data_IF_293024307776
#
_entry.id   IF_293024307776
#
_cell.length_a   1.000
_cell.length_b   1.000
_cell.length_c   1.000
_cell.angle_alpha   90.00
_cell.angle_beta   90.00
_cell.angle_gamma   90.00
#
_symmetry.space_group_name_H-M   'P 1'
#
loop_
_entity.id
_entity.type
_entity.pdbx_description
1 polymer ?
#
# COMPACT_ATOMS: atom_id res chain seq x y z
N UNK A 1 -23.73 -13.84 3.13
CA UNK A 1 -21.85 -13.22 3.35
C UNK A 1 -22.19 -11.88 2.26
N UNK A 2 -21.73 -10.47 2.76
CA UNK A 2 -21.55 -10.01 2.54
C UNK A 2 -19.70 -10.00 1.78
N UNK A 3 -19.45 -9.93 0.59
CA UNK A 3 -18.32 -9.95 0.42
C UNK A 3 -17.45 -8.44 1.24
N UNK A 4 -16.42 -8.72 1.70
CA UNK A 4 -15.27 -8.04 2.10
C UNK A 4 -15.46 -6.53 0.89
N UNK A 5 -15.85 -5.62 1.62
CA UNK A 5 -15.55 -4.55 0.14
C UNK A 5 -14.13 -4.28 0.61
N UNK A 6 -13.59 -4.12 -0.88
CA UNK A 6 -12.46 -3.91 -1.54
C UNK A 6 -12.24 -2.57 -2.20
N UNK A 7 -11.63 -1.72 -1.48
CA UNK A 7 -10.80 -0.36 -1.87
C UNK A 7 -9.82 -0.41 -2.78
N UNK A 8 -9.31 0.56 -3.45
CA UNK A 8 -8.32 0.89 -4.17
C UNK A 8 -7.59 2.02 -3.25
N UNK A 9 -6.11 1.52 -3.36
CA UNK A 9 -5.36 2.51 -2.62
C UNK A 9 -3.92 2.70 -3.32
N UNK A 10 -3.47 3.63 -3.26
CA UNK A 10 -2.14 4.54 -3.88
C UNK A 10 -1.06 3.96 -2.75
N UNK A 11 0.02 2.98 -3.02
CA UNK A 11 1.21 3.50 -1.23
C UNK A 11 2.38 3.62 -1.91
N UNK A 12 2.93 4.31 -1.72
CA UNK A 12 4.69 4.64 -1.66
C UNK A 12 5.32 4.02 -1.30
N UNK A 13 5.98 3.38 -1.59
CA UNK A 13 7.52 2.75 -1.34
C UNK A 13 8.60 2.43 -1.70
N UNK A 14 9.86 3.37 -1.22
CA UNK A 14 10.82 3.61 -1.91
C UNK A 14 11.15 4.48 -3.22
N UNK A 15 10.26 5.32 -3.44
CA UNK A 15 9.94 6.13 -4.23
C UNK A 15 9.24 5.68 -5.36
N UNK A 16 8.67 4.54 -5.35
CA UNK A 16 7.85 3.87 -6.34
C UNK A 16 6.58 3.67 -6.01
N UNK A 17 5.38 4.49 -6.72
CA UNK A 17 4.05 4.67 -6.71
C UNK A 17 3.55 3.27 -7.08
N UNK A 18 2.14 2.34 -6.67
CA UNK A 18 1.53 1.00 -6.84
C UNK A 18 0.23 1.75 -6.53
N UNK A 19 -0.58 1.04 -7.03
CA UNK A 19 -2.40 0.70 -6.47
C UNK A 19 -1.99 -0.51 -6.08
N UNK A 20 -3.00 -0.85 -4.74
CA UNK A 20 -3.20 -2.05 -4.39
C UNK A 20 -4.64 -2.35 -4.01
N UNK A 21 -5.47 -3.31 -4.77
CA UNK A 21 -6.80 -3.30 -3.97
C UNK A 21 -6.83 -4.06 -2.66
N UNK A 22 -7.52 -3.36 -1.61
CA UNK A 22 -7.37 -4.16 -0.39
C UNK A 22 -8.73 -4.00 0.69
N UNK A 23 -9.19 -4.51 1.51
CA UNK A 23 -10.06 -4.20 2.20
C UNK A 23 -9.51 -2.97 3.33
N UNK A 24 -8.62 -2.63 3.25
CA UNK A 24 -8.08 -1.97 4.41
C UNK A 24 -6.63 -0.77 4.14
N UNK A 25 -6.43 0.42 4.21
CA UNK A 25 -5.08 0.62 4.39
C UNK A 25 -4.01 0.09 4.52
N UNK A 26 -4.55 -0.28 5.73
CA UNK A 26 -3.34 -1.30 6.98
C UNK A 26 -2.95 -2.71 5.73
N UNK A 27 -3.85 -3.18 5.29
CA UNK A 27 -3.92 -4.69 4.07
C UNK A 27 -3.45 -4.29 2.92
N UNK A 28 -3.42 -2.80 2.60
CA UNK A 28 -2.92 -1.99 1.41
C UNK A 28 -1.04 -2.26 1.33
N UNK A 29 -0.74 -1.69 2.74
CA UNK A 29 0.98 -1.09 2.80
C UNK A 29 1.45 -2.63 3.27
N UNK A 30 0.85 -3.82 3.63
CA UNK A 30 1.27 -4.89 3.88
C UNK A 30 1.20 -5.61 2.71
N UNK A 31 0.54 -5.49 1.84
CA UNK A 31 0.90 -6.32 0.21
C UNK A 31 2.14 -5.28 -0.26
N UNK A 32 1.80 -4.23 -0.21
CA UNK A 32 3.04 -3.04 -1.15
C UNK A 32 3.93 -3.61 -0.61
N UNK A 33 4.37 -3.55 0.85
CA UNK A 33 5.82 -4.01 1.47
C UNK A 33 6.09 -5.55 1.17
N UNK A 34 5.12 -5.91 1.54
CA UNK A 34 5.56 -7.79 0.48
C UNK A 34 6.11 -7.78 -0.29
N UNK A 35 4.92 -6.67 -1.82
CA UNK A 35 5.80 -7.12 -2.91
C UNK A 35 7.42 -5.57 -3.10
N UNK A 36 7.73 -5.23 -2.97
CA UNK A 36 8.80 -4.49 -2.55
C UNK A 36 10.06 -5.25 -2.18
N UNK A 37 9.39 -6.02 -0.87
CA UNK A 37 10.33 -7.31 -0.21
C UNK A 37 10.75 -7.99 -0.86
N UNK A 38 9.67 -8.65 -2.23
CA UNK A 38 10.54 -9.30 -2.94
C UNK A 38 11.67 -9.47 -4.36
N UNK A 39 11.41 -8.01 -4.40
CA UNK A 39 12.80 -7.59 -5.01
C UNK A 39 13.55 -7.27 -4.39
N UNK A 40 13.56 -6.41 -3.36
CA UNK A 40 14.69 -5.81 -2.35
C UNK A 40 15.63 -6.49 -1.11
N UNK A 41 14.53 -7.82 -1.00
CA UNK A 41 14.71 -8.75 0.42
C UNK A 41 14.10 -7.94 1.38
N UNK A 42 13.78 -9.26 2.45
CA UNK A 42 13.24 -8.10 3.94
C UNK A 42 13.67 -7.42 4.15
N UNK A 43 12.53 -6.65 5.39
CA UNK A 43 13.13 -5.40 6.00
C UNK A 43 11.91 -4.99 6.37
N UNK A 44 12.13 -4.02 7.34
CA UNK A 44 11.29 -2.60 7.93
C UNK A 44 11.40 -1.70 6.74
N UNK A 45 9.91 -1.71 6.17
CA UNK A 45 9.46 -0.75 5.27
C UNK A 45 8.30 0.50 5.66
N UNK A 46 8.45 1.82 5.01
CA UNK A 46 7.39 2.74 5.80
C UNK A 46 7.08 2.96 4.51
N UNK A 47 5.91 2.63 4.26
CA UNK A 47 4.66 2.72 2.96
C UNK A 47 3.81 4.15 3.26
N UNK A 48 3.93 4.56 2.45
CA UNK A 48 2.72 5.62 2.68
C UNK A 48 1.78 5.30 1.55
N UNK A 49 0.09 5.79 2.32
CA UNK A 49 -1.08 5.00 1.83
C UNK A 49 -2.01 5.66 1.81
N UNK A 50 -3.01 6.15 0.82
CA UNK A 50 -3.63 7.01 0.75
C UNK A 50 -4.97 6.31 -0.17
N UNK A 51 -6.19 6.39 -0.05
CA UNK A 51 -7.62 6.13 -0.76
C UNK A 51 -6.75 6.48 -2.28
N UNK A 52 -7.45 5.59 -3.29
CA UNK A 52 -7.45 6.00 -4.75
C UNK A 52 -8.85 6.82 -5.28
N UNK A 53 -8.99 8.07 -5.53
CA UNK A 53 -10.15 8.56 -5.62
C UNK A 53 -10.08 7.99 -7.66
N UNK A 54 -11.33 8.14 -7.94
CA UNK A 54 -11.85 7.94 -9.26
C UNK A 54 -10.76 8.28 -10.42
N UNK A 55 -9.62 9.50 -10.01
CA UNK A 55 -8.56 10.29 -10.61
C UNK A 55 -7.72 9.70 -11.00
N UNK A 56 -7.36 8.91 -10.49
CA UNK A 56 -6.19 7.98 -10.01
C UNK A 56 -4.81 9.10 -9.82
N UNK A 57 -4.75 9.79 -9.11
CA UNK A 57 -3.81 11.25 -9.36
C UNK A 57 -2.56 10.52 -8.47
N UNK A 58 -1.45 10.91 -8.67
CA UNK A 58 -0.69 10.81 -7.64
C UNK A 58 -0.66 10.97 -6.18
N UNK A 59 -0.14 10.47 -5.24
CA UNK A 59 0.03 10.34 -3.82
C UNK A 59 0.19 11.92 -3.47
N UNK A 60 -0.42 13.28 -3.20
CA UNK A 60 -0.12 14.45 -2.83
C UNK A 60 -0.23 14.31 -1.25
N UNK A 61 -0.79 13.30 -0.33
CA UNK A 61 -0.66 13.35 0.66
C UNK A 61 -1.49 11.76 1.16
N UNK A 62 -0.87 11.11 2.44
CA UNK A 62 -1.27 9.57 2.41
C UNK A 62 -1.07 9.69 4.14
N UNK A 63 -0.85 8.33 4.75
CA UNK A 63 -0.94 7.88 6.12
C UNK A 63 0.25 7.09 5.85
N UNK A 64 1.26 7.04 7.26
CA UNK A 64 2.44 6.46 7.26
C UNK A 64 2.31 4.74 7.79
N UNK A 65 2.59 3.94 7.33
CA UNK A 65 2.58 2.72 7.82
C UNK A 65 3.66 1.80 7.63
N UNK A 66 4.06 1.44 9.30
CA UNK A 66 5.61 1.09 9.14
C UNK A 66 5.39 -0.96 9.33
N UNK A 67 5.90 -1.07 8.32
CA UNK A 67 5.27 -2.85 7.96
C UNK A 67 7.06 -3.44 7.95
N UNK A 68 6.64 -4.39 8.81
CA UNK A 68 8.06 -5.55 8.71
C UNK A 68 7.75 -6.58 8.25
N UNK A 69 8.22 -7.17 7.25
CA UNK A 69 9.05 -8.26 6.07
C UNK A 69 9.87 -9.15 6.53
N UNK A 70 9.70 -10.85 6.97
CA UNK A 70 10.86 -11.56 7.37
C UNK A 70 11.03 -12.60 6.41
#
# INVERSE_FOLDING_TARGET
>A
MEEPMVLRYICELGGDETIVEAPSAEDAADLAAKAYAAEHGPGTYTVTVSEATDYDLPLIAGDDYTVTVD
#
